data_IF_155224810730
#
_entry.id   IF_155224810730
#
_cell.length_a   1.000
_cell.length_b   1.000
_cell.length_c   1.000
_cell.angle_alpha   90.00
_cell.angle_beta   90.00
_cell.angle_gamma   90.00
#
_symmetry.space_group_name_H-M   'P 1'
#
loop_
_entity.id
_entity.type
_entity.pdbx_description
1 polymer ?
#
# COMPACT_ATOMS: atom_id res chain seq x y z
N UNK A 1 -4.08 7.33 -22.64
CA UNK A 1 -4.66 7.80 -23.92
C UNK A 1 -3.63 7.98 -25.26
N UNK A 2 -2.37 8.47 -24.58
CA UNK A 2 -1.16 8.69 -25.70
C UNK A 2 -0.89 7.39 -26.52
N UNK A 3 -1.03 6.50 -25.65
CA UNK A 3 -0.40 5.22 -26.59
C UNK A 3 -1.61 5.00 -27.43
N UNK A 4 -3.24 4.82 -27.28
CA UNK A 4 -4.21 4.51 -27.80
C UNK A 4 -3.98 5.51 -29.33
N UNK A 5 -3.58 6.70 -29.14
CA UNK A 5 -3.88 7.75 -30.09
C UNK A 5 -2.64 7.33 -31.11
N UNK A 6 -1.47 6.99 -30.73
CA UNK A 6 -0.48 6.61 -31.87
C UNK A 6 -0.40 5.12 -32.54
N UNK A 7 -1.85 4.62 -32.28
CA UNK A 7 -2.55 3.48 -32.47
C UNK A 7 -2.18 2.43 -31.95
N UNK A 8 -1.36 2.51 -30.64
CA UNK A 8 -0.40 1.30 -29.95
C UNK A 8 -1.83 0.59 -29.22
N UNK A 9 -1.56 -0.92 -29.23
CA UNK A 9 -2.38 -1.65 -28.33
C UNK A 9 -1.59 -2.41 -27.05
N UNK A 10 -2.28 -1.86 -25.85
CA UNK A 10 -1.45 -2.24 -24.43
C UNK A 10 -2.06 -3.56 -24.29
N UNK A 11 -1.07 -4.13 -23.50
CA UNK A 11 -0.97 -6.11 -23.09
C UNK A 11 -1.02 -6.13 -22.38
N UNK A 12 0.11 -5.08 -20.96
CA UNK A 12 0.08 -5.30 -19.92
C UNK A 12 -0.24 -4.06 -18.78
N UNK A 13 -0.55 -3.92 -17.67
CA UNK A 13 -0.66 -2.71 -16.81
C UNK A 13 -0.50 -3.32 -15.40
N UNK A 14 0.73 -3.09 -14.91
CA UNK A 14 1.01 -2.83 -13.74
C UNK A 14 1.23 -1.56 -13.12
N UNK A 15 0.43 -1.27 -12.07
CA UNK A 15 0.22 0.21 -11.12
C UNK A 15 0.59 -0.53 -9.83
N UNK A 16 1.97 -0.02 -9.17
CA UNK A 16 2.37 0.43 -8.22
C UNK A 16 2.00 1.52 -7.32
N UNK A 17 1.77 1.21 -5.83
CA UNK A 17 1.66 2.47 -4.99
C UNK A 17 1.87 2.52 -4.23
N UNK A 18 2.78 2.91 -3.38
CA UNK A 18 3.26 2.86 -1.28
C UNK A 18 3.14 4.15 -1.01
N UNK A 19 2.53 4.31 0.21
CA UNK A 19 3.11 5.15 1.41
C UNK A 19 3.89 4.81 2.10
N UNK A 20 5.39 5.11 2.49
CA UNK A 20 6.61 4.86 3.09
C UNK A 20 6.72 5.80 3.66
N UNK A 21 7.93 5.29 4.70
CA UNK A 21 8.37 6.42 5.64
C UNK A 21 9.72 7.08 4.19
N UNK A 22 10.47 8.15 4.61
CA UNK A 22 11.22 9.13 3.50
C UNK A 22 12.87 7.75 4.67
N UNK A 23 13.85 7.86 3.77
CA UNK A 23 14.77 7.01 4.26
C UNK A 23 15.52 7.47 5.29
N UNK A 24 15.87 9.22 5.75
CA UNK A 24 16.24 9.82 6.52
C UNK A 24 15.59 9.71 7.57
N UNK A 25 14.10 9.48 8.17
CA UNK A 25 13.40 9.10 8.69
C UNK A 25 13.06 7.54 9.10
N UNK A 26 13.75 6.49 8.57
CA UNK A 26 13.42 5.22 8.34
C UNK A 26 14.19 5.03 9.80
N UNK A 27 13.41 4.47 11.04
CA UNK A 27 14.48 4.09 12.56
C UNK A 27 14.07 2.70 12.92
N UNK A 28 13.10 2.20 12.49
CA UNK A 28 12.37 1.05 12.65
C UNK A 28 12.70 -0.07 11.71
N UNK A 29 12.54 -1.52 12.37
CA UNK A 29 12.90 -2.82 11.28
C UNK A 29 11.37 -2.86 10.58
N UNK A 30 10.55 -2.44 11.07
CA UNK A 30 9.12 -2.66 10.07
C UNK A 30 9.61 -1.31 8.34
N UNK A 31 10.35 -0.40 8.68
CA UNK A 31 10.63 0.17 7.55
C UNK A 31 9.45 0.75 6.96
N UNK A 32 8.48 1.48 7.85
CA UNK A 32 7.16 1.92 8.10
C UNK A 32 7.04 2.54 9.21
N UNK A 33 6.27 4.00 9.14
CA UNK A 33 5.62 4.62 9.78
C UNK A 33 4.47 5.21 9.60
N UNK A 34 3.42 5.46 10.88
CA UNK A 34 2.28 5.62 10.51
C UNK A 34 1.62 7.41 9.69
N UNK A 35 1.34 7.26 8.80
CA UNK A 35 1.56 8.66 7.87
C UNK A 35 -0.11 9.29 7.34
N UNK A 36 -1.05 8.04 7.73
CA UNK A 36 -2.44 7.65 7.02
C UNK A 36 -3.14 7.28 8.44
N UNK A 37 -4.72 6.77 8.01
CA UNK A 37 -5.35 6.09 9.05
C UNK A 37 -5.03 5.00 9.17
N UNK A 38 -4.66 4.38 10.35
CA UNK A 38 -3.95 3.01 11.26
C UNK A 38 -5.18 2.06 10.89
N UNK A 39 -5.90 2.54 11.62
CA UNK A 39 -7.50 1.03 11.22
C UNK A 39 -7.49 0.72 9.65
N UNK A 40 -6.77 1.50 8.51
CA UNK A 40 -6.69 0.93 7.04
C UNK A 40 -5.65 0.05 7.33
N UNK A 41 -4.41 0.39 7.85
CA UNK A 41 -3.39 -0.25 7.88
C UNK A 41 -3.87 -1.66 8.53
N UNK A 42 -4.08 -1.86 9.44
CA UNK A 42 -4.78 -3.25 10.15
C UNK A 42 -5.53 -4.10 8.64
N UNK A 43 -6.05 -3.19 8.15
CA UNK A 43 -7.59 -4.03 7.35
C UNK A 43 -6.62 -4.32 5.89
N UNK A 44 -5.41 -3.90 5.78
CA UNK A 44 -5.16 -4.21 4.55
C UNK A 44 -4.81 -5.27 4.21
N UNK A 45 -5.34 -6.20 3.25
CA UNK A 45 -5.83 -7.53 2.38
C UNK A 45 -6.63 -8.17 3.41
N UNK A 46 -7.89 -7.37 4.38
CA UNK A 46 -8.97 -8.58 4.33
C UNK A 46 -9.71 -9.27 3.64
N UNK A 47 -9.53 -8.38 2.31
CA UNK A 47 -10.77 -9.03 1.34
C UNK A 47 -9.54 -9.75 0.34
N UNK A 48 -8.49 -9.76 0.52
CA UNK A 48 -7.47 -10.80 -0.16
C UNK A 48 -7.36 -9.66 -1.53
N UNK A 49 -7.17 -10.75 -2.71
CA UNK A 49 -6.69 -9.58 -3.85
C UNK A 49 -7.78 -10.35 -5.08
N UNK A 50 -8.24 -9.83 -6.17
CA UNK A 50 -8.53 -10.35 -7.59
C UNK A 50 -7.98 -9.59 -8.59
N UNK A 51 -7.34 -9.95 -9.75
CA UNK A 51 -6.84 -9.46 -10.75
C UNK A 51 -6.23 -10.39 -12.08
N UNK A 52 -5.79 -10.16 -13.41
CA UNK A 52 -5.51 -10.84 -14.15
C UNK A 52 -3.77 -10.78 -14.70
N UNK A 53 -3.59 -12.08 -14.73
CA UNK A 53 -2.28 -12.44 -14.92
C UNK A 53 -2.17 -13.37 -15.91
N UNK A 54 -1.35 -12.91 -16.80
CA UNK A 54 -1.40 -13.62 -18.15
C UNK A 54 -2.37 -14.35 -18.66
N UNK A 55 -3.63 -13.64 -18.79
CA UNK A 55 -4.70 -14.32 -19.11
C UNK A 55 -5.48 -14.94 -18.27
N UNK A 56 -5.10 -15.07 -17.32
CA UNK A 56 -5.39 -16.05 -15.94
C UNK A 56 -6.28 -14.72 -14.95
N UNK A 57 -7.87 -15.28 -14.75
CA UNK A 57 -7.87 -14.37 -13.51
C UNK A 57 -7.10 -15.23 -11.72
N UNK A 58 -6.38 -14.57 -11.21
CA UNK A 58 -5.77 -15.09 -9.75
C UNK A 58 -6.54 -13.98 -8.62
N UNK A 59 -7.10 -15.11 -7.85
CA UNK A 59 -7.69 -14.72 -6.60
C UNK A 59 -6.50 -15.16 -5.84
N UNK A 60 -6.45 -14.44 -4.87
CA UNK A 60 -5.76 -14.41 -2.88
C UNK A 60 -6.45 -14.19 -2.18
N UNK A 61 -6.53 -15.21 -1.16
CA UNK A 61 -7.48 -14.62 -0.07
C UNK A 61 -6.50 -13.84 0.56
N UNK A 62 -6.80 -13.64 2.19
CA UNK A 62 -5.77 -12.87 2.92
C UNK A 62 -4.74 -13.48 3.76
N UNK A 63 -4.86 -14.82 3.91
CA UNK A 63 -3.52 -15.30 4.02
C UNK A 63 -2.44 -15.86 2.72
N UNK A 64 -2.89 -15.84 2.02
CA UNK A 64 -2.15 -16.03 0.59
C UNK A 64 -1.14 -14.58 0.17
N UNK A 65 -2.09 -13.65 0.58
CA UNK A 65 -1.84 -12.17 0.32
C UNK A 65 -0.29 -11.88 -0.23
N UNK A 66 0.41 -11.94 1.21
CA UNK A 66 1.66 -11.72 2.09
C UNK A 66 2.53 -12.50 1.87
N UNK A 67 2.19 -13.85 1.46
CA UNK A 67 2.65 -14.68 1.69
C UNK A 67 4.33 -15.21 0.79
N UNK A 68 4.65 -14.04 -0.43
CA UNK A 68 5.30 -13.90 -1.39
C UNK A 68 5.87 -12.67 -1.22
N UNK A 69 7.29 -12.60 -1.48
CA UNK A 69 7.69 -11.38 -1.16
C UNK A 69 8.26 -11.10 -3.20
N UNK A 70 7.66 -10.17 -3.20
CA UNK A 70 7.91 -9.88 -4.92
C UNK A 70 8.44 -8.14 -5.34
N UNK A 71 10.12 -8.64 -5.23
CA UNK A 71 10.59 -7.12 -5.40
C UNK A 71 10.42 -6.64 -6.82
N UNK A 72 10.32 -5.37 -6.80
CA UNK A 72 10.11 -4.50 -7.76
C UNK A 72 11.75 -3.57 -8.03
N UNK A 73 11.93 -2.79 -9.08
CA UNK A 73 12.99 -1.55 -9.11
C UNK A 73 12.26 -0.58 -9.45
N UNK A 74 12.51 0.34 -8.42
CA UNK A 74 12.20 1.95 -8.50
C UNK A 74 13.66 2.39 -8.60
N UNK A 75 13.48 3.48 -9.73
CA UNK A 75 14.56 4.39 -9.48
C UNK A 75 14.59 5.15 -8.36
N UNK A 76 15.88 5.17 -7.68
CA UNK A 76 16.07 5.95 -6.50
C UNK A 76 15.47 5.41 -5.22
N UNK A 77 15.02 4.15 -5.73
CA UNK A 77 14.17 3.44 -4.26
C UNK A 77 15.15 2.52 -3.72
N UNK A 78 14.99 1.94 -2.80
CA UNK A 78 15.48 1.29 -1.97
C UNK A 78 15.04 -0.24 -1.93
N UNK A 79 15.73 -1.24 -1.90
CA UNK A 79 14.60 -2.46 -1.82
C UNK A 79 13.01 -2.86 -1.55
N UNK A 80 12.55 -2.60 -2.78
CA UNK A 80 10.67 -2.51 -2.45
C UNK A 80 10.47 -3.88 -2.69
N UNK A 81 9.13 -4.07 -2.66
CA UNK A 81 8.61 -5.28 -2.75
C UNK A 81 6.86 -4.78 -2.74
N UNK A 82 6.00 -5.54 -3.11
CA UNK A 82 4.80 -5.48 -4.07
C UNK A 82 3.96 -6.68 -3.35
N UNK A 83 2.66 -6.61 -3.18
CA UNK A 83 1.63 -7.24 -2.70
C UNK A 83 0.33 -7.24 -3.60
N UNK A 84 -0.56 -7.84 -4.18
CA UNK A 84 -1.43 -7.25 -4.48
C UNK A 84 -2.57 -6.51 -4.08
N UNK A 85 -3.16 -5.51 -4.51
CA UNK A 85 -3.76 -4.63 -4.00
C UNK A 85 -5.62 -4.76 -3.91
N UNK A 86 -6.59 -5.70 -3.04
CA UNK A 86 -8.22 -5.99 -3.70
C UNK A 86 -8.46 -5.99 -5.03
N UNK A 87 -9.68 -6.08 -5.06
CA UNK A 87 -9.95 -6.46 -6.71
C UNK A 87 -9.78 -5.03 -7.76
N UNK A 88 -8.80 -5.50 -8.42
CA UNK A 88 -7.98 -4.99 -9.73
C UNK A 88 -9.59 -4.74 -11.11
N UNK A 89 -10.16 -6.04 -11.48
CA UNK A 89 -11.13 -6.01 -12.41
C UNK A 89 -12.17 -5.36 -12.97
N UNK A 90 -12.45 -4.51 -11.48
CA UNK A 90 -13.58 -3.46 -12.13
C UNK A 90 -12.89 -2.21 -12.89
N UNK A 91 -11.44 -2.32 -12.58
CA UNK A 91 -10.90 -1.14 -13.66
C UNK A 91 -10.67 -1.62 -14.90
N UNK A 92 -10.67 -2.77 -15.46
CA UNK A 92 -10.41 -3.33 -16.97
C UNK A 92 -11.32 -2.48 -17.84
N UNK A 93 -12.42 -2.47 -17.43
CA UNK A 93 -13.53 -1.69 -18.32
C UNK A 93 -13.66 0.37 -18.13
N UNK A 94 -13.64 0.22 -16.85
CA UNK A 94 -13.06 1.67 -16.61
C UNK A 94 -12.19 2.58 -17.04
N UNK A 95 -11.01 1.73 -17.46
CA UNK A 95 -9.93 2.46 -17.97
C UNK A 95 -9.64 2.05 -19.84
N UNK A 96 -11.13 1.16 -20.67
CA UNK A 96 -11.22 0.96 -21.20
C UNK A 96 -9.95 -0.42 -22.15
N UNK A 97 -9.37 -1.30 -20.56
CA UNK A 97 -8.67 -2.42 -20.92
C UNK A 97 -8.91 -3.52 -20.84
N UNK A 98 -9.75 -3.84 -21.23
CA UNK A 98 -10.67 -5.58 -21.27
C UNK A 98 -9.84 -6.52 -22.01
N UNK A 99 -8.93 -6.21 -23.19
CA UNK A 99 -8.59 -6.93 -23.81
C UNK A 99 -6.84 -7.30 -23.12
N UNK A 100 -6.06 -6.34 -22.58
CA UNK A 100 -5.09 -6.77 -21.63
C UNK A 100 -4.66 -7.98 -20.85
N UNK A 101 -3.46 -8.54 -20.92
CA UNK A 101 -3.16 -9.95 -20.78
C UNK A 101 -2.64 -10.11 -19.03
N UNK A 102 -2.76 -8.73 -18.54
CA UNK A 102 -2.08 -8.66 -17.46
C UNK A 102 -2.86 -7.17 -17.14
N UNK A 103 -3.51 -7.05 -15.87
CA UNK A 103 -3.80 -5.84 -14.95
C UNK A 103 -3.79 -6.34 -13.85
N UNK A 104 -3.19 -5.75 -13.12
CA UNK A 104 -3.31 -5.55 -11.75
C UNK A 104 -2.56 -4.22 -11.18
N UNK A 105 -3.06 -3.64 -9.63
CA UNK A 105 -2.67 -3.03 -8.98
C UNK A 105 -2.35 -3.43 -7.56
N UNK A 106 -0.94 -2.72 -6.91
CA UNK A 106 -0.30 -3.78 -5.94
C UNK A 106 -0.03 -2.40 -5.20
N UNK A 107 0.24 -2.92 -3.61
CA UNK A 107 0.66 -2.14 -2.81
C UNK A 107 1.91 -2.15 -2.70
N UNK A 108 3.20 -0.99 -3.12
CA UNK A 108 4.22 -1.30 -2.71
C UNK A 108 4.58 -1.38 -0.51
N UNK A 109 5.78 -1.77 -0.25
CA UNK A 109 6.34 -1.77 0.79
C UNK A 109 7.88 -2.42 1.02
N UNK A 110 8.41 -2.26 2.20
CA UNK A 110 9.72 -3.19 2.14
C UNK A 110 9.26 -4.44 2.38
N UNK A 111 10.35 -5.34 2.37
CA UNK A 111 10.57 -6.75 2.04
C UNK A 111 9.87 -7.17 3.82
N UNK A 112 10.88 -6.25 4.85
CA UNK A 112 10.71 -6.79 6.05
C UNK A 112 9.04 -6.24 6.17
N UNK A 113 8.38 -5.51 5.55
CA UNK A 113 7.09 -5.30 6.18
C UNK A 113 6.08 -6.27 6.03
N UNK A 114 6.33 -6.43 4.29
CA UNK A 114 5.39 -7.62 3.94
C UNK A 114 5.63 -9.43 5.12
N UNK A 115 7.03 -9.92 5.18
CA UNK A 115 7.00 -10.86 5.92
C UNK A 115 6.77 -10.97 7.72
N UNK A 116 6.63 -9.76 8.49
CA UNK A 116 5.94 -9.43 9.33
C UNK A 116 4.48 -9.54 8.89
N UNK A 117 4.24 -9.11 8.20
CA UNK A 117 2.83 -8.66 7.87
C UNK A 117 1.99 -10.12 7.68
N UNK A 118 2.59 -11.42 6.90
CA UNK A 118 2.86 -12.32 6.62
C UNK A 118 2.02 -13.22 7.83
N UNK A 119 2.91 -12.59 8.79
CA UNK A 119 2.93 -13.76 9.92
C UNK A 119 2.00 -13.36 10.78
N UNK A 120 1.57 -11.91 11.17
CA UNK A 120 0.14 -11.02 12.02
C UNK A 120 -0.85 -11.85 11.54
N UNK A 121 -0.95 -11.78 10.09
CA UNK A 121 -2.21 -12.69 9.79
C UNK A 121 -2.04 -14.17 10.02
N UNK A 122 -1.36 -14.59 9.64
CA UNK A 122 -1.41 -16.17 9.87
C UNK A 122 -1.51 -16.29 11.39
N UNK A 123 -1.11 -15.63 12.80
CA UNK A 123 -1.17 -15.29 13.83
C UNK A 123 -2.52 -14.85 14.02
N UNK A 124 -3.26 -14.47 13.39
CA UNK A 124 -4.42 -13.92 13.40
C UNK A 124 -4.31 -12.23 14.11
N UNK A 125 -3.70 -12.12 14.55
CA UNK A 125 -3.70 -10.57 14.42
C UNK A 125 -3.81 -9.25 13.85
N UNK A 126 -4.56 -9.73 12.40
CA UNK A 126 -5.78 -8.78 11.96
C UNK A 126 -7.11 -9.28 12.05
N UNK A 127 -7.34 -10.16 12.84
CA UNK A 127 -8.99 -10.47 13.26
C UNK A 127 -9.55 -9.77 13.89
N UNK A 128 -10.93 -9.23 13.89
CA UNK A 128 -11.59 -8.84 14.68
C UNK A 128 -12.49 -9.54 15.83
N UNK A 129 -12.48 -10.96 15.93
CA UNK A 129 -12.14 -11.93 17.15
C UNK A 129 -10.99 -13.03 17.01
N UNK A 130 -10.73 -13.23 18.82
CA UNK A 130 -12.31 -13.15 19.96
C UNK A 130 -11.71 -11.50 20.21
N UNK A 131 -13.02 -11.40 21.23
CA UNK A 131 -12.86 -10.34 22.20
C UNK A 131 -12.27 -10.55 23.43
N UNK A 132 -11.19 -10.11 24.27
CA UNK A 132 -10.85 -10.59 25.52
C UNK A 132 -11.33 -9.24 26.42
N UNK A 133 -11.26 -9.91 27.61
CA UNK A 133 -11.74 -8.92 28.97
C UNK A 133 -9.93 -8.46 29.17
N UNK A 134 -9.70 -7.65 29.23
CA UNK A 134 -8.30 -7.43 29.47
C UNK A 134 -7.48 -6.24 30.91
N UNK A 135 -8.95 -6.11 31.33
CA UNK A 135 -8.69 -5.17 32.64
C UNK A 135 -7.17 -5.30 33.20
N UNK A 136 -6.16 -4.34 33.47
CA UNK A 136 -5.13 -4.40 34.53
C UNK A 136 -3.93 -5.24 32.97
N UNK A 137 -4.37 -5.82 32.31
CA UNK A 137 -3.39 -6.92 31.42
C UNK A 137 -2.13 -5.95 30.77
N UNK A 138 -1.18 -6.51 30.84
CA UNK A 138 0.14 -6.10 29.87
C UNK A 138 -0.06 -6.66 28.40
N UNK A 139 0.77 -5.93 27.55
CA UNK A 139 1.02 -6.52 26.14
C UNK A 139 1.10 -7.08 25.74
N UNK A 140 2.33 -8.09 26.68
CA UNK A 140 3.14 -9.57 25.85
C UNK A 140 2.07 -10.55 26.85
N UNK A 141 0.85 -10.17 27.89
CA UNK A 141 0.01 -11.33 28.59
C UNK A 141 -1.37 -11.81 27.58
N UNK A 142 -1.55 -10.13 27.06
CA UNK A 142 -2.63 -9.97 25.87
C UNK A 142 -2.56 -10.72 24.21
N UNK A 143 -0.88 -10.21 24.05
CA UNK A 143 -0.28 -11.16 22.97
C UNK A 143 -0.70 -12.64 23.72
N UNK A 144 -0.57 -13.00 24.44
CA UNK A 144 -0.16 -14.61 25.17
C UNK A 144 -1.52 -15.21 24.69
N UNK A 145 -2.72 -14.15 25.51
CA UNK A 145 -4.28 -15.32 25.47
C UNK A 145 -4.77 -14.44 23.97
N UNK A 146 -4.35 -14.14 23.08
CA UNK A 146 -5.28 -14.14 21.62
C UNK A 146 -3.98 -15.07 21.11
N UNK A 147 -2.90 -15.12 20.90
CA UNK A 147 -2.05 -16.43 20.23
C UNK A 147 -3.03 -18.07 21.09
N UNK A 148 -3.19 -18.26 22.39
CA UNK A 148 -4.03 -19.32 22.95
C UNK A 148 -5.19 -19.32 22.65
N UNK A 149 -6.24 -18.61 22.43
CA UNK A 149 -7.34 -18.20 21.75
C UNK A 149 -7.52 -18.84 20.01
N UNK A 150 -6.31 -18.18 19.49
CA UNK A 150 -6.47 -17.99 18.09
C UNK A 150 -5.41 -19.81 17.79
N UNK A 151 -5.13 -20.64 18.56
CA UNK A 151 -4.35 -21.54 18.81
C UNK A 151 -3.55 -21.58 17.52
N UNK A 152 -2.02 -20.32 17.75
CA UNK A 152 -0.94 -20.18 17.42
C UNK A 152 -0.07 -20.02 18.16
N UNK A 153 -0.38 -20.23 19.44
CA UNK A 153 0.94 -19.98 20.56
C UNK A 153 2.42 -20.84 19.66
N UNK A 154 2.19 -22.00 19.90
CA UNK A 154 3.29 -22.80 19.27
C UNK A 154 4.17 -22.50 18.04
N UNK A 155 3.18 -21.75 17.25
CA UNK A 155 3.62 -21.04 15.72
C UNK A 155 4.44 -20.11 15.96
N UNK A 156 3.94 -18.79 17.21
CA UNK A 156 4.80 -18.02 17.48
C UNK A 156 5.79 -18.05 18.14
N UNK A 157 5.88 -18.88 19.07
CA UNK A 157 6.93 -19.44 19.95
C UNK A 157 7.91 -20.25 19.10
N UNK A 158 7.71 -21.05 17.92
CA UNK A 158 8.76 -21.43 17.13
C UNK A 158 9.58 -20.65 16.19
N UNK A 159 8.37 -19.61 15.51
CA UNK A 159 9.23 -18.41 14.94
C UNK A 159 10.21 -17.41 15.58
N UNK A 160 9.46 -16.54 16.91
CA UNK A 160 10.29 -16.25 17.58
C UNK A 160 12.03 -16.87 18.25
N UNK A 161 11.32 -18.19 18.14
CA UNK A 161 13.25 -18.73 18.86
C UNK A 161 13.94 -19.03 17.36
N UNK A 162 13.54 -19.33 15.93
CA UNK A 162 14.14 -19.68 14.90
C UNK A 162 14.29 -18.55 13.81
N UNK A 163 13.92 -17.30 13.70
CA UNK A 163 13.78 -15.96 12.95
C UNK A 163 14.42 -14.87 13.98
N UNK A 164 15.23 -14.81 14.21
CA UNK A 164 15.53 -13.51 14.66
C UNK A 164 15.52 -11.68 13.89
N UNK A 165 15.10 -12.01 12.78
CA UNK A 165 14.46 -10.79 12.14
C UNK A 165 13.26 -10.74 12.69
N UNK A 166 12.46 -12.09 12.55
CA UNK A 166 10.67 -11.60 12.68
C UNK A 166 10.49 -11.46 14.61
N UNK A 167 11.37 -11.86 15.28
CA UNK A 167 11.61 -11.21 16.80
C UNK A 167 11.41 -10.03 16.48
N UNK A 168 12.66 -9.25 16.44
CA UNK A 168 12.66 -7.82 15.93
C UNK A 168 11.93 -6.82 15.48
N UNK A 169 10.75 -7.50 14.51
CA UNK A 169 9.73 -6.43 14.49
C UNK A 169 8.77 -6.67 15.31
N UNK A 170 8.40 -8.34 15.99
CA UNK A 170 7.30 -8.65 16.96
C UNK A 170 7.63 -7.51 18.06
N UNK A 171 9.02 -8.08 18.62
CA UNK A 171 9.32 -6.60 19.81
C UNK A 171 9.33 -4.98 19.29
N UNK A 172 9.60 -4.81 18.35
CA UNK A 172 9.84 -3.25 18.31
C UNK A 172 8.23 -3.08 18.04
N UNK A 173 7.13 -3.71 18.01
CA UNK A 173 5.74 -3.65 18.48
C UNK A 173 5.20 -3.47 19.63
N UNK A 174 6.03 -3.95 20.77
CA UNK A 174 5.52 -3.93 21.88
C UNK A 174 4.95 -5.34 22.43
N UNK A 175 5.36 -6.63 21.44
CA UNK A 175 4.52 -7.28 21.53
C UNK A 175 4.98 -8.16 23.11
N UNK A 176 6.23 -8.19 23.22
CA UNK A 176 6.96 -8.52 24.57
C UNK A 176 6.61 -7.50 25.71
N UNK A 177 6.24 -6.87 25.92
CA UNK A 177 5.93 -5.52 26.62
C UNK A 177 5.41 -5.83 27.80
N UNK A 178 6.00 -5.97 28.70
CA UNK A 178 5.51 -6.03 30.12
C UNK A 178 4.97 -5.24 31.18
N UNK A 179 5.33 -4.06 30.86
CA UNK A 179 5.11 -2.75 31.49
C UNK A 179 4.43 -1.90 31.21
N UNK A 180 4.11 -2.34 29.63
CA UNK A 180 3.18 -1.55 29.05
C UNK A 180 1.44 -2.13 29.43
N UNK A 181 0.33 -1.74 30.21
CA UNK A 181 -0.68 -1.95 30.14
C UNK A 181 -1.92 -1.34 29.13
N UNK A 182 -2.42 -2.11 28.85
CA UNK A 182 -3.71 -1.69 27.63
C UNK A 182 -4.69 -1.09 28.46
N UNK A 183 -4.86 -0.32 27.62
CA UNK A 183 -5.63 1.00 27.80
C UNK A 183 -7.50 0.88 27.97
N UNK A 184 -7.96 -0.24 26.87
CA UNK A 184 -9.14 -0.83 27.42
C UNK A 184 -10.12 -1.68 27.61
N UNK A 185 -11.12 -1.98 28.25
CA UNK A 185 -11.07 -2.93 28.79
C UNK A 185 -11.31 -4.57 28.24
N UNK A 186 -11.48 -4.07 26.97
CA UNK A 186 -12.11 -5.49 25.64
C UNK A 186 -11.09 -4.60 24.60
N UNK A 187 -10.40 -5.75 23.90
CA UNK A 187 -9.56 -6.27 22.69
C UNK A 187 -10.38 -7.10 22.05
N UNK A 188 -10.33 -6.49 20.55
CA UNK A 188 -9.81 -7.63 19.45
C UNK A 188 -8.49 -7.69 19.01
N UNK A 189 -7.83 -9.15 17.96
CA UNK A 189 -6.43 -9.06 17.80
C UNK A 189 -6.23 -7.21 17.14
N UNK A 190 -6.96 -7.39 15.83
CA UNK A 190 -7.09 -6.11 14.90
C UNK A 190 -6.89 -4.79 15.80
N UNK A 191 -7.88 -4.63 16.70
CA UNK A 191 -7.50 -3.48 17.51
C UNK A 191 -6.57 -3.16 18.59
N UNK A 192 -5.74 -4.37 19.25
CA UNK A 192 -4.61 -4.43 19.85
C UNK A 192 -3.53 -4.11 18.74
N UNK A 193 -3.39 -4.91 18.06
CA UNK A 193 -2.38 -4.40 16.81
C UNK A 193 -2.35 -2.96 16.49
N UNK A 194 -3.81 -2.19 16.42
CA UNK A 194 -3.79 -1.02 15.54
C UNK A 194 -3.03 0.03 17.15
N UNK A 195 -3.46 -0.21 17.91
CA UNK A 195 -3.12 0.24 19.18
C UNK A 195 -1.04 0.22 19.43
N UNK A 196 -0.46 -0.80 19.07
CA UNK A 196 0.69 -1.18 19.14
C UNK A 196 1.17 -0.14 18.03
N UNK A 197 0.46 -0.43 16.86
CA UNK A 197 1.22 0.42 15.61
C UNK A 197 1.35 2.02 15.85
N UNK A 198 -0.01 2.40 16.40
CA UNK A 198 -0.06 4.30 17.09
C UNK A 198 0.72 4.22 17.90
N UNK A 199 1.29 3.61 18.57
CA UNK A 199 2.16 3.37 19.68
C UNK A 199 3.91 3.82 18.85
N UNK A 200 4.13 2.84 18.23
CA UNK A 200 5.66 2.18 18.14
C UNK A 200 6.09 2.72 17.15
N UNK A 201 4.66 2.92 15.70
CA UNK A 201 5.47 3.03 14.46
C UNK A 201 4.52 4.33 14.01
N UNK A 202 4.07 5.40 14.73
CA UNK A 202 3.87 6.31 14.67
C UNK A 202 4.76 7.87 13.93
N UNK A 203 4.78 8.75 13.24
CA UNK A 203 5.24 9.52 12.55
C UNK A 203 5.66 11.00 14.00
N UNK A 204 7.10 10.93 14.05
CA UNK A 204 7.69 12.09 15.31
C UNK A 204 7.36 13.29 14.14
N UNK A 205 7.33 14.56 15.25
CA UNK A 205 7.16 15.62 14.32
C UNK A 205 7.89 16.35 13.23
N UNK A 206 9.31 15.34 13.31
CA UNK A 206 10.21 16.09 12.23
C UNK A 206 10.18 14.96 11.08
N UNK A 207 9.69 13.73 11.23
CA UNK A 207 9.81 12.81 10.27
C UNK A 207 8.85 12.75 8.90
N UNK A 208 9.31 12.72 8.17
CA UNK A 208 8.85 12.78 6.89
C UNK A 208 8.28 10.93 6.26
N UNK A 209 7.14 11.37 5.42
CA UNK A 209 6.89 9.91 4.61
C UNK A 209 6.78 10.31 3.31
N UNK A 210 6.99 9.18 2.44
CA UNK A 210 7.20 8.90 1.05
C UNK A 210 5.91 8.46 0.48
N UNK A 211 5.59 8.77 -0.52
CA UNK A 211 4.52 8.35 -1.72
C UNK A 211 5.51 7.86 -2.86
N UNK A 212 5.23 6.86 -2.77
CA UNK A 212 5.67 6.18 -4.71
C UNK A 212 4.51 5.96 -5.50
N UNK A 213 4.95 5.71 -6.73
CA UNK A 213 4.22 5.26 -7.47
C UNK A 213 4.70 5.26 -8.31
N UNK A 214 4.50 3.70 -9.33
CA UNK A 214 5.27 3.20 -10.50
C UNK A 214 4.03 2.56 -11.66
N UNK A 215 3.88 3.27 -12.56
CA UNK A 215 3.05 2.40 -13.50
C UNK A 215 4.03 1.42 -15.01
N UNK A 216 3.62 0.34 -15.41
CA UNK A 216 4.65 -0.12 -15.79
C UNK A 216 3.72 -0.58 -17.02
N UNK A 217 3.67 -0.14 -18.41
CA UNK A 217 2.99 -0.74 -19.12
C UNK A 217 3.59 -1.09 -20.27
N UNK A 218 3.29 -2.07 -20.62
CA UNK A 218 3.97 -2.93 -21.59
C UNK A 218 2.46 -2.98 -23.19
N UNK A 219 2.68 -2.40 -24.25
CA UNK A 219 2.08 -2.65 -25.25
C UNK A 219 3.25 -2.33 -26.85
N UNK A 220 2.01 -2.62 -27.35
CA UNK A 220 2.64 -2.68 -29.12
C UNK A 220 2.19 -1.24 -29.82
N UNK A 221 3.48 -1.36 -31.26
CA UNK A 221 3.09 -0.30 -31.66
C UNK A 221 3.78 -0.43 -33.11
N UNK A 222 3.21 -0.89 -34.26
CA UNK A 222 3.73 -1.10 -35.61
C UNK A 222 4.83 -2.13 -35.68
N UNK A 223 3.93 -3.32 -34.84
CA UNK A 223 4.80 -4.58 -34.52
C UNK A 223 5.96 -4.74 -33.78
N UNK A 224 5.97 -3.50 -32.95
CA UNK A 224 7.05 -3.44 -31.65
C UNK A 224 6.52 -3.17 -30.60
N UNK A 225 7.21 -4.10 -29.73
CA UNK A 225 6.62 -4.39 -28.17
C UNK A 225 7.70 -3.43 -27.32
N UNK A 226 6.94 -2.56 -26.65
CA UNK A 226 7.73 -1.03 -25.68
C UNK A 226 7.08 -1.58 -24.77
N UNK A 227 7.79 -1.09 -23.21
CA UNK A 227 7.55 -1.09 -22.04
C UNK A 227 7.67 0.80 -21.92
N UNK A 228 6.44 1.21 -21.24
CA UNK A 228 6.30 2.77 -20.57
C UNK A 228 6.70 2.20 -19.21
N UNK A 229 7.59 2.81 -18.39
CA UNK A 229 7.29 2.95 -17.23
C UNK A 229 7.10 4.54 -16.58
N UNK A 230 6.42 4.73 -15.84
CA UNK A 230 5.83 6.28 -15.68
C UNK A 230 6.35 5.87 -13.81
N UNK A 231 6.55 6.97 -13.22
CA UNK A 231 7.13 7.09 -11.60
C UNK A 231 6.96 8.21 -11.26
N UNK A 232 6.27 8.09 -10.01
CA UNK A 232 6.22 9.28 -8.90
C UNK A 232 7.24 9.08 -7.91
N UNK A 233 7.77 10.29 -7.36
CA UNK A 233 8.19 9.58 -6.56
C UNK A 233 8.61 10.94 -5.62
N UNK A 234 7.37 11.33 -4.06
CA UNK A 234 7.32 12.31 -3.58
C UNK A 234 8.24 11.88 -1.71
N UNK A 235 8.86 13.03 -1.32
CA UNK A 235 8.81 13.21 0.07
C UNK A 235 7.69 13.98 0.55
N UNK A 236 7.41 13.82 1.52
CA UNK A 236 7.14 14.80 2.71
C UNK A 236 7.68 16.14 3.08
N UNK A 237 7.65 16.77 4.16
CA UNK A 237 8.35 17.86 4.63
C UNK A 237 8.38 17.60 6.09
N UNK A 238 7.74 17.27 6.74
CA UNK A 238 7.37 16.52 8.30
C UNK A 238 6.25 16.26 8.40
N UNK A 239 5.88 15.41 9.75
CA UNK A 239 4.09 15.11 9.82
C UNK A 239 3.39 15.67 9.34
N UNK A 240 2.81 17.17 9.70
CA UNK A 240 1.70 17.74 8.63
C UNK A 240 1.50 17.73 7.87
N UNK A 241 3.11 18.12 6.56
CA UNK A 241 2.63 18.57 5.17
C UNK A 241 3.49 17.04 4.70
N UNK A 242 2.71 16.34 5.22
CA UNK A 242 3.03 14.88 4.33
C UNK A 242 3.25 14.70 2.73
N UNK A 243 4.04 13.61 2.19
CA UNK A 243 3.89 13.17 0.96
C UNK A 243 2.22 12.95 0.62
N UNK A 244 1.71 11.95 1.82
CA UNK A 244 0.76 11.66 1.72
C UNK A 244 -0.50 13.04 1.79
N UNK A 245 -0.48 13.62 2.83
CA UNK A 245 -1.34 14.85 2.20
C UNK A 245 -1.41 15.48 0.74
N UNK A 246 -0.25 15.72 0.82
CA UNK A 246 -0.01 16.36 -0.96
C UNK A 246 -0.51 15.73 -1.68
N UNK A 247 -0.41 13.99 -2.02
CA UNK A 247 -0.94 13.70 -3.02
C UNK A 247 -2.19 13.00 -3.44
N UNK A 248 -2.91 13.37 -1.91
CA UNK A 248 -4.15 13.14 -1.88
C UNK A 248 -4.90 14.49 -2.04
N UNK A 249 -4.47 15.59 -1.00
CA UNK A 249 -5.11 16.55 -0.72
C UNK A 249 -5.00 17.84 -2.34
N UNK A 250 -4.02 17.71 -2.41
CA UNK A 250 -4.12 18.66 -4.01
C UNK A 250 -4.99 18.43 -4.89
N UNK A 251 -4.87 17.11 -5.38
CA UNK A 251 -6.18 16.81 -6.45
C UNK A 251 -6.97 16.91 -6.38
N UNK A 252 -7.63 16.66 -5.08
CA UNK A 252 -9.05 16.96 -4.84
C UNK A 252 -9.27 19.03 -4.58
N UNK A 253 -8.30 19.35 -4.28
CA UNK A 253 -8.02 21.06 -4.46
C UNK A 253 -8.11 21.38 -5.47
N UNK A 254 -7.65 21.16 -6.41
CA UNK A 254 -7.11 21.69 -7.64
C UNK A 254 -8.43 21.52 -8.31
N UNK A 255 -9.44 20.22 -8.59
CA UNK A 255 -10.28 19.43 -8.95
C UNK A 255 -11.59 20.59 -8.83
N UNK A 256 -11.83 20.37 -7.50
CA UNK A 256 -12.44 21.41 -6.47
C UNK A 256 -12.24 22.97 -7.08
N UNK A 257 -11.19 23.59 -7.08
CA UNK A 257 -10.98 24.87 -7.66
C UNK A 257 -11.43 25.38 -9.39
N UNK A 258 -10.64 24.23 -9.92
CA UNK A 258 -11.18 24.20 -10.98
C UNK A 258 -12.27 23.95 -11.54
N UNK A 259 -13.41 23.22 -10.85
CA UNK A 259 -14.87 23.20 -11.59
C UNK A 259 -15.69 24.44 -10.89
N UNK A 260 -15.18 24.87 -9.62
CA UNK A 260 -16.15 26.53 -9.24
C UNK A 260 -15.34 27.42 -10.23
N UNK A 261 -14.47 27.67 -10.80
CA UNK A 261 -14.05 28.33 -11.83
C UNK A 261 -14.45 28.37 -13.37
N UNK A 262 -15.45 27.12 -13.11
CA UNK A 262 -16.08 26.49 -14.30
C UNK A 262 -14.93 25.57 -15.84
N UNK A 263 -13.77 25.56 -15.55
CA UNK A 263 -12.75 25.27 -16.92
C UNK A 263 -13.19 23.99 -17.08
N UNK A 264 -14.01 22.85 -16.40
CA UNK A 264 -14.62 21.94 -16.88
C UNK A 264 -15.90 21.63 -16.22
N UNK A 265 -17.01 21.06 -17.32
CA UNK A 265 -18.38 20.91 -16.76
C UNK A 265 -18.63 19.34 -17.16
N UNK A 266 -18.98 18.75 -16.34
CA UNK A 266 -19.41 17.65 -15.68
C UNK A 266 -20.36 17.44 -14.42
N UNK A 267 -21.42 16.60 -14.88
CA UNK A 267 -23.00 16.75 -14.18
C UNK A 267 -22.43 15.20 -13.47
N UNK A 268 -23.46 14.69 -12.33
CA UNK A 268 -23.00 13.38 -12.00
C UNK A 268 -22.37 13.04 -10.94
N UNK A 269 -22.24 12.19 -10.00
CA UNK A 269 -20.95 10.99 -9.85
C UNK A 269 -20.41 10.74 -11.02
N UNK A 270 -18.74 11.44 -10.98
CA UNK A 270 -17.82 10.60 -11.66
C UNK A 270 -16.49 10.62 -10.77
N UNK A 271 -15.81 9.66 -11.78
CA UNK A 271 -14.27 9.48 -11.50
C UNK A 271 -13.85 10.13 -12.30
N UNK A 272 -11.97 10.52 -12.27
CA UNK A 272 -10.97 11.55 -12.71
C UNK A 272 -10.62 11.10 -14.05
N UNK A 273 -11.19 9.73 -14.65
CA UNK A 273 -10.90 9.44 -15.86
C UNK A 273 -10.88 9.96 -16.98
N UNK A 274 -12.27 11.21 -16.72
CA UNK A 274 -12.63 11.84 -18.18
C UNK A 274 -11.70 12.91 -18.62
N UNK A 275 -11.47 12.82 -20.05
CA UNK A 275 -10.58 14.40 -20.44
C UNK A 275 -10.67 15.14 -20.34
N UNK A 276 -11.93 15.72 -20.16
CA UNK A 276 -12.24 17.55 -19.53
C UNK A 276 -11.89 17.38 -17.89
N UNK A 277 -11.37 16.35 -16.87
CA UNK A 277 -10.75 16.86 -15.60
C UNK A 277 -9.49 16.23 -16.18
N UNK A 278 -8.89 15.37 -16.62
CA UNK A 278 -7.52 15.34 -15.97
C UNK A 278 -6.63 15.89 -17.12
N UNK A 279 -7.19 16.87 -17.89
CA UNK A 279 -6.00 17.72 -19.19
C UNK A 279 -6.24 18.92 -18.53
N UNK A 280 -7.20 19.44 -17.44
CA UNK A 280 -7.12 20.49 -16.70
C UNK A 280 -5.99 20.04 -14.99
N UNK A 281 -6.30 19.08 -14.26
CA UNK A 281 -5.85 18.97 -13.55
C UNK A 281 -4.44 18.77 -12.97
N UNK A 282 -4.18 17.75 -14.55
CA UNK A 282 -2.43 17.03 -14.13
C UNK A 282 -1.53 17.91 -14.80
N UNK A 283 -1.68 18.97 -15.33
CA UNK A 283 -0.45 20.47 -15.26
C UNK A 283 -0.55 20.84 -14.01
N UNK A 284 -2.32 21.66 -13.61
CA UNK A 284 -1.38 21.86 -12.23
C UNK A 284 -1.20 21.58 -11.48
N UNK A 285 -1.38 20.19 -11.00
CA UNK A 285 -0.27 19.12 -10.19
C UNK A 285 0.90 19.26 -10.52
N UNK A 286 1.35 19.24 -11.81
CA UNK A 286 2.87 19.69 -12.31
C UNK A 286 3.44 20.39 -12.05
N UNK A 287 2.28 21.43 -11.87
CA UNK A 287 3.17 22.99 -11.16
C UNK A 287 3.19 23.50 -9.76
N UNK A 288 2.32 22.06 -9.38
CA UNK A 288 2.85 22.27 -7.79
C UNK A 288 3.34 20.87 -7.35
N UNK A 289 4.20 20.75 -7.94
CA UNK A 289 5.98 19.79 -7.93
C UNK A 289 5.31 18.28 -7.66
N UNK A 290 3.85 17.66 -8.32
CA UNK A 290 3.08 16.56 -8.69
C UNK A 290 3.48 15.96 -9.98
N UNK A 291 4.46 15.50 -10.41
CA UNK A 291 5.07 15.15 -11.46
C UNK A 291 5.53 13.44 -12.23
N UNK A 292 5.08 13.01 -12.36
CA UNK A 292 5.31 11.63 -12.82
C UNK A 292 6.73 12.21 -14.33
N UNK A 293 7.60 10.97 -13.92
CA UNK A 293 8.60 10.63 -14.79
C UNK A 293 8.51 9.58 -15.64
N UNK A 294 8.92 9.88 -16.96
CA UNK A 294 8.43 8.81 -17.83
C UNK A 294 9.73 7.83 -18.46
N UNK A 295 10.22 6.22 -18.64
CA UNK A 295 10.80 5.88 -19.34
C UNK A 295 10.53 5.10 -20.36
N UNK A 296 10.96 4.98 -21.30
CA UNK A 296 10.61 3.76 -22.62
C UNK A 296 11.54 3.17 -23.04
N UNK A 297 11.35 2.15 -23.11
CA UNK A 297 12.24 0.87 -23.95
C UNK A 297 11.40 0.22 -25.09
N UNK A 298 12.47 -0.30 -25.80
CA UNK A 298 12.22 -1.23 -26.80
C UNK A 298 12.30 -2.68 -26.27
N UNK A 299 11.51 -3.61 -26.56
CA UNK A 299 11.53 -4.87 -25.64
C UNK A 299 11.72 -5.86 -27.02
N UNK A 300 13.08 -6.21 -26.44
CA UNK A 300 13.31 -7.32 -28.00
C UNK A 300 12.10 -8.86 -28.10
N UNK A 301 11.48 -8.80 -29.07
CA UNK A 301 11.01 -10.24 -28.87
C UNK A 301 11.42 -11.22 -28.49
#
# INVERSE_FOLDING_TARGET
NQIKVKGGNILSFISHCGGLVATDSDDNPWHYKISWNPSNVVQAGKDGALYRWNNKIVKLNTEELFAEIRPVTIQNAESLAWYPNRNSLPYLELYGLDKVTTFIRTTLRHPNFIKGWHQLVQLGFTQDSPIVDNRNTTYANLVQQFLVANKSLDAYTKMVETDGGLFKLFQSLGFMDTGSIAQKNEYSPARFLQECLEKNLKMEAVDKDRVVMQHEIIYEVSGQKRQLVSTLDIEGIDAIHTAMAKTVGLPLAVAAVSFLKKEFEIKGLVVPIYPAIYKVVLPKLTALGIQFHESEIELKN
#
